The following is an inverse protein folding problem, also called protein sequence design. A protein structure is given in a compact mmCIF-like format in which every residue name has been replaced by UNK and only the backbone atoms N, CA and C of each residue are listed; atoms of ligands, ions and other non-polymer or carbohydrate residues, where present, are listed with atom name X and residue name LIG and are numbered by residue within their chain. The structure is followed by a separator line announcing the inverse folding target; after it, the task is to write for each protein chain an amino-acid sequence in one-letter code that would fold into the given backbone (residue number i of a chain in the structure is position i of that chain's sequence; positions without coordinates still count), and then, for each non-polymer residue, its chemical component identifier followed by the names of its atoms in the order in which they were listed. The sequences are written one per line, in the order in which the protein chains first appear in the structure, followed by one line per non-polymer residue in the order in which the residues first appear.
data_IF_293588514715
#
_entry.id   IF_293588514715
#
_cell.length_a   1.000
_cell.length_b   1.000
_cell.length_c   1.000
_cell.angle_alpha   90.00
_cell.angle_beta   90.00
_cell.angle_gamma   90.00
#
_symmetry.space_group_name_H-M   'P 1'
#
loop_
_entity.id
_entity.type
_entity.pdbx_description
1 polymer ?
#
# COMPACT_ATOMS: atom_id res chain seq x y z
N UNK A 1 -15.12 20.71 19.65
CA UNK A 1 -15.34 21.44 18.67
C UNK A 1 -13.95 22.07 18.14
N UNK A 2 -12.34 21.00 18.38
CA UNK A 2 -11.34 21.85 17.76
C UNK A 2 -11.46 20.82 16.40
N UNK A 3 -11.09 20.67 15.62
CA UNK A 3 -11.30 19.63 14.36
C UNK A 3 -10.99 18.55 14.11
N UNK A 4 -11.50 17.73 13.85
CA UNK A 4 -11.20 16.44 12.89
C UNK A 4 -10.07 17.29 11.62
N UNK A 5 -8.67 17.17 11.90
CA UNK A 5 -7.72 17.85 11.36
C UNK A 5 -7.81 17.46 10.37
N UNK A 6 -8.03 16.87 8.80
CA UNK A 6 -7.89 16.19 7.76
C UNK A 6 -6.96 15.05 8.27
N UNK A 7 -7.42 13.81 8.67
CA UNK A 7 -6.46 12.21 8.19
C UNK A 7 -6.90 11.85 7.90
N UNK A 8 -7.76 11.86 6.26
CA UNK A 8 -8.03 11.32 5.59
C UNK A 8 -6.72 10.93 4.18
N UNK A 9 -6.49 9.62 4.49
CA UNK A 9 -5.31 9.26 3.57
C UNK A 9 -4.86 10.45 2.40
N UNK A 10 -5.79 10.53 1.22
CA UNK A 10 -5.63 11.23 0.16
C UNK A 10 -5.35 12.84 0.34
N UNK A 11 -6.18 13.44 1.86
CA UNK A 11 -5.97 14.77 1.62
C UNK A 11 -4.37 15.23 2.87
N UNK A 12 -4.30 14.38 3.59
CA UNK A 12 -3.57 14.02 4.56
C UNK A 12 -1.69 14.61 4.49
N UNK A 13 -1.50 15.60 4.52
CA UNK A 13 -0.28 16.60 4.25
C UNK A 13 0.97 15.53 5.55
N UNK A 14 0.82 14.98 6.66
CA UNK A 14 2.02 14.68 6.86
C UNK A 14 1.15 13.72 8.41
N UNK A 15 1.35 13.57 9.24
CA UNK A 15 1.66 12.85 10.36
C UNK A 15 1.54 14.12 11.61
N UNK A 16 1.04 14.00 12.60
CA UNK A 16 0.45 14.79 14.09
C UNK A 16 1.83 15.08 14.16
N UNK A 17 2.26 16.39 14.64
CA UNK A 17 3.72 16.27 15.61
C UNK A 17 3.88 15.37 16.60
N UNK A 18 3.08 15.07 17.77
CA UNK A 18 2.63 14.24 18.96
C UNK A 18 2.92 12.50 18.37
N UNK A 19 2.65 12.32 16.91
CA UNK A 19 3.14 10.82 16.57
C UNK A 19 4.25 10.97 15.71
N UNK A 20 5.52 12.02 15.56
CA UNK A 20 6.69 12.17 14.70
C UNK A 20 7.68 11.85 15.97
N UNK A 21 8.10 11.84 16.99
CA UNK A 21 8.81 12.08 18.11
C UNK A 21 9.63 10.91 18.44
N UNK A 22 9.04 10.20 18.09
CA UNK A 22 10.31 8.76 17.39
C UNK A 22 10.63 8.43 16.12
N UNK A 23 10.32 9.15 15.37
CA UNK A 23 10.86 9.48 13.65
C UNK A 23 12.23 10.44 14.16
N UNK A 24 11.75 11.69 15.16
CA UNK A 24 13.16 12.45 15.48
C UNK A 24 13.70 12.07 16.53
N UNK A 25 13.54 10.93 17.23
CA UNK A 25 14.39 10.35 18.33
C UNK A 25 15.34 9.27 17.63
N UNK A 26 15.00 8.77 16.70
CA UNK A 26 15.57 7.31 15.69
C UNK A 26 15.28 7.85 14.31
N UNK A 27 16.48 8.75 13.84
CA UNK A 27 15.77 9.06 12.74
C UNK A 27 16.74 8.05 11.89
N UNK A 28 15.92 8.26 10.37
CA UNK A 28 16.14 6.84 9.43
C UNK A 28 17.07 6.65 9.05
N UNK A 29 18.27 7.27 9.05
CA UNK A 29 19.51 7.15 8.96
C UNK A 29 20.66 6.15 9.32
N UNK A 30 19.62 5.95 10.92
CA UNK A 30 20.45 5.55 11.79
C UNK A 30 19.94 3.78 12.35
N UNK A 31 18.86 3.54 11.21
CA UNK A 31 17.82 2.75 11.21
C UNK A 31 18.50 1.59 11.27
N UNK A 32 19.58 0.99 10.15
CA UNK A 32 20.20 0.17 9.44
C UNK A 32 21.25 -0.20 10.79
N UNK A 33 22.06 0.73 11.71
CA UNK A 33 22.81 0.50 12.69
C UNK A 33 22.09 -0.02 13.66
N UNK A 34 21.24 0.17 14.30
CA UNK A 34 20.51 0.07 15.84
C UNK A 34 20.18 -1.15 15.99
N UNK A 35 21.06 -1.49 16.83
CA UNK A 35 20.93 -3.50 17.90
C UNK A 35 19.55 -3.68 17.84
N UNK A 36 18.40 -2.92 17.94
CA UNK A 36 16.87 -3.44 17.94
C UNK A 36 16.29 -2.75 17.24
N UNK A 37 16.74 -3.02 15.56
CA UNK A 37 16.07 -2.35 14.36
C UNK A 37 16.33 -3.95 13.23
N UNK A 38 17.28 -4.80 13.53
CA UNK A 38 17.47 -5.49 12.82
C UNK A 38 16.08 -6.48 12.94
N UNK A 39 16.17 -7.49 11.54
CA UNK A 39 15.28 -8.44 11.53
C UNK A 39 13.85 -7.55 11.14
N UNK A 40 12.86 -7.69 11.86
CA UNK A 40 11.34 -7.75 11.55
C UNK A 40 11.26 -6.40 11.07
N UNK A 41 11.47 -5.50 11.69
CA UNK A 41 11.63 -3.83 10.74
C UNK A 41 12.14 -3.56 9.44
N UNK A 42 13.07 -4.20 8.94
CA UNK A 42 13.93 -4.68 7.79
C UNK A 42 12.73 -5.61 6.79
N UNK A 43 12.30 -6.16 7.65
CA UNK A 43 10.89 -7.73 6.65
C UNK A 43 10.07 -6.53 6.47
N UNK A 44 9.02 -5.66 7.28
CA UNK A 44 8.20 -4.80 6.64
C UNK A 44 8.88 -3.61 5.69
N UNK A 45 9.83 -3.24 5.79
CA UNK A 45 10.57 -1.96 4.77
C UNK A 45 10.50 -3.12 3.80
N UNK A 46 11.01 -3.74 3.30
CA UNK A 46 11.11 -4.78 2.15
C UNK A 46 9.87 -5.23 1.93
N UNK A 47 8.69 -5.37 2.24
CA UNK A 47 7.78 -5.82 2.32
C UNK A 47 7.09 -4.61 1.11
N UNK A 48 6.95 -3.18 1.71
CA UNK A 48 6.91 -1.93 1.20
C UNK A 48 7.51 -1.38 -0.12
N UNK A 49 8.66 -1.65 -0.04
CA UNK A 49 9.94 -1.65 -0.85
C UNK A 49 9.26 -2.59 -2.43
N UNK A 50 8.63 -3.95 -1.87
CA UNK A 50 8.11 -4.42 -3.27
C UNK A 50 7.07 -4.02 -3.76
N UNK A 51 6.00 -3.90 -2.50
CA UNK A 51 4.80 -3.17 -3.16
C UNK A 51 4.72 -1.57 -3.92
N UNK A 52 5.89 -0.80 -3.75
CA UNK A 52 6.18 0.41 -4.35
C UNK A 52 6.46 -0.68 -6.06
N UNK A 53 7.82 -1.69 -6.21
CA UNK A 53 7.98 -2.00 -7.22
C UNK A 53 7.08 -2.96 -8.15
N UNK A 54 6.28 -3.08 -7.73
CA UNK A 54 5.21 -4.15 -8.12
C UNK A 54 4.22 -3.27 -8.85
N UNK A 55 3.75 -1.68 -8.16
CA UNK A 55 3.11 -1.02 -8.15
C UNK A 55 3.36 0.06 -9.69
N UNK A 56 4.78 0.20 -9.66
CA UNK A 56 5.63 0.65 -10.54
C UNK A 56 5.29 0.12 -11.71
N UNK A 57 5.85 -1.28 -11.82
CA UNK A 57 5.33 -2.24 -12.69
C UNK A 57 4.34 -1.98 -13.10
N UNK A 58 3.30 -1.92 -12.94
CA UNK A 58 2.00 -2.04 -13.15
C UNK A 58 1.10 -1.11 -13.67
N UNK A 59 1.94 0.43 -13.30
CA UNK A 59 1.88 1.95 -14.22
C UNK A 59 2.30 1.76 -15.50
N UNK A 60 3.76 1.66 -15.38
CA UNK A 60 5.02 1.38 -16.50
C UNK A 60 3.66 0.49 -17.74
N UNK A 61 3.53 -0.87 -17.26
CA UNK A 61 2.91 -1.39 -18.36
C UNK A 61 1.72 -0.87 -18.77
N UNK A 62 0.79 -0.36 -17.94
CA UNK A 62 -0.63 0.55 -18.83
C UNK A 62 -0.12 1.99 -19.34
N UNK A 63 1.04 2.55 -19.02
CA UNK A 63 2.28 3.80 -20.05
C UNK A 63 2.00 2.93 -21.63
N UNK A 64 2.89 1.62 -21.37
CA UNK A 64 3.36 1.10 -22.58
C UNK A 64 2.30 0.68 -23.60
N UNK A 65 1.36 0.22 -23.15
CA UNK A 65 -0.44 -0.04 -23.36
C UNK A 65 -1.18 0.99 -24.09
N UNK A 66 -0.48 2.16 -23.44
CA UNK A 66 -1.37 3.66 -23.36
C UNK A 66 -0.88 3.98 -24.88
N UNK A 67 0.31 3.65 -25.20
CA UNK A 67 1.40 4.71 -26.17
C UNK A 67 1.52 3.57 -27.24
N UNK A 68 1.10 2.28 -27.54
CA UNK A 68 0.70 1.21 -28.52
C UNK A 68 1.86 0.46 -28.43
N UNK A 69 2.44 0.39 -27.36
CA UNK A 69 3.94 -0.87 -27.48
C UNK A 69 3.71 -2.12 -27.52
N UNK A 70 2.60 -2.57 -26.25
CA UNK A 70 1.98 -3.37 -26.35
C UNK A 70 0.28 -3.68 -27.19
N UNK A 71 0.11 -4.74 -27.68
CA UNK A 71 -1.38 -5.03 -27.99
C UNK A 71 -1.96 -5.45 -27.05
N UNK A 72 -3.67 -5.61 -27.25
CA UNK A 72 -4.72 -5.39 -26.18
C UNK A 72 -4.06 -6.76 -25.89
N UNK A 73 -4.03 -7.95 -26.71
CA UNK A 73 -4.05 -9.44 -25.95
C UNK A 73 -2.18 -9.18 -25.15
N UNK A 74 -1.92 -8.71 -25.35
CA UNK A 74 -0.26 -8.86 -24.63
C UNK A 74 -0.26 -8.74 -23.87
N UNK A 75 -1.24 -6.80 -23.44
CA UNK A 75 -1.37 -6.40 -22.04
C UNK A 75 -2.32 -6.93 -21.20
N UNK A 76 -3.18 -7.60 -21.75
CA UNK A 76 -4.47 -8.52 -20.64
C UNK A 76 -3.86 -9.87 -20.43
N UNK A 77 -3.00 -10.05 -21.15
CA UNK A 77 -2.46 -11.51 -20.28
C UNK A 77 -0.83 -11.39 -19.80
N UNK A 78 -0.13 -9.92 -19.97
CA UNK A 78 0.62 -9.54 -18.80
C UNK A 78 -0.18 -9.09 -17.29
N UNK A 79 -0.85 -8.71 -17.64
CA UNK A 79 -1.62 -7.51 -16.71
C UNK A 79 -2.61 -8.23 -15.38
N UNK A 80 -2.77 -9.37 -16.13
CA UNK A 80 -4.24 -9.57 -15.07
C UNK A 80 -3.31 -10.40 -13.94
N UNK A 81 -2.44 -11.35 -14.54
CA UNK A 81 -1.72 -11.79 -13.22
C UNK A 81 -1.34 -11.48 -12.32
N UNK A 82 -0.36 -10.02 -12.92
CA UNK A 82 0.26 -8.92 -11.93
C UNK A 82 -0.62 -8.37 -10.84
N UNK A 83 -1.64 -7.52 -11.36
CA UNK A 83 -2.54 -7.48 -10.68
C UNK A 83 -2.89 -8.19 -9.77
N UNK A 84 -3.46 -9.43 -10.00
CA UNK A 84 -4.18 -10.17 -8.70
C UNK A 84 -3.04 -10.93 -7.59
N UNK A 85 -1.55 -10.77 -8.65
CA UNK A 85 -0.79 -11.17 -7.33
C UNK A 85 -0.62 -9.66 -6.08
N UNK A 86 -0.07 -8.33 -6.79
CA UNK A 86 -0.64 -7.31 -6.01
C UNK A 86 -1.38 -6.79 -5.52
N UNK A 87 -2.42 -7.31 -5.50
CA UNK A 87 -3.97 -7.27 -4.68
C UNK A 87 -3.91 -8.20 -3.66
N UNK A 88 -4.10 -9.62 -3.73
CA UNK A 88 -3.40 -10.61 -2.95
C UNK A 88 -2.45 -10.36 -1.90
N UNK A 89 -1.19 -9.75 -2.31
CA UNK A 89 -0.09 -9.52 -1.22
C UNK A 89 -1.08 -8.63 -0.42
N UNK A 90 -1.35 -7.58 -0.95
CA UNK A 90 -1.30 -5.85 -0.70
C UNK A 90 -2.91 -5.97 0.59
N UNK A 91 -3.56 -7.32 0.38
CA UNK A 91 -4.76 -8.05 1.04
C UNK A 91 -4.76 -8.46 2.31
N UNK A 92 -3.43 -9.45 2.13
CA UNK A 92 -3.00 -10.51 3.09
C UNK A 92 -1.64 -9.40 4.27
N UNK A 93 -0.99 -8.35 3.51
CA UNK A 93 -0.09 -7.82 4.11
C UNK A 93 -1.04 -6.70 5.35
N UNK A 94 -2.11 -5.83 4.95
CA UNK A 94 -2.97 -5.14 5.63
C UNK A 94 -3.40 -6.41 6.81
N UNK A 95 -3.96 -6.85 6.41
CA UNK A 95 -5.02 -8.23 6.91
C UNK A 95 -3.91 -8.57 8.40
N UNK A 96 -2.45 -8.67 8.39
CA UNK A 96 -1.40 -9.02 9.14
C UNK A 96 -0.97 -8.01 10.35
N UNK A 97 -0.68 -6.72 9.28
CA UNK A 97 -1.04 -5.28 9.88
C UNK A 97 -1.84 -4.90 11.30
N UNK A 98 -2.94 -5.11 10.98
CA UNK A 98 -4.20 -4.43 11.45
C UNK A 98 -4.46 -5.87 12.68
N UNK A 99 -4.62 -6.87 12.68
CA UNK A 99 -5.11 -7.97 12.97
C UNK A 99 -4.34 -8.53 14.41
N UNK A 100 -2.74 -8.68 13.89
CA UNK A 100 -1.56 -9.61 14.79
C UNK A 100 -0.37 -7.97 15.32
N UNK A 101 0.10 -6.98 14.45
CA UNK A 101 0.82 -6.54 14.69
C UNK A 101 0.58 -5.46 15.26
N UNK A 102 -0.34 -3.85 15.01
CA UNK A 102 -1.00 -3.19 15.51
C UNK A 102 -1.50 -3.01 16.89
N UNK A 103 -1.93 -4.59 17.48
CA UNK A 103 -2.55 -4.53 18.75
C UNK A 103 -1.78 -4.71 19.26
N UNK A 104 -0.49 -5.00 19.11
CA UNK A 104 1.19 -5.82 19.95
C UNK A 104 1.76 -4.37 20.11
N UNK A 105 1.77 -3.86 18.96
CA UNK A 105 2.80 -2.21 19.28
C UNK A 105 2.07 -1.44 20.27
N UNK A 106 0.59 -1.49 19.77
CA UNK A 106 -0.32 -0.20 20.83
C UNK A 106 0.14 -0.62 21.87
N UNK A 107 0.05 -1.86 22.58
CA UNK A 107 0.25 -1.86 23.84
C UNK A 107 2.05 -1.64 24.10
N UNK A 108 3.01 -2.03 23.49
CA UNK A 108 4.01 -1.88 23.82
C UNK A 108 4.21 -0.26 23.64
N UNK A 109 3.69 0.67 23.03
CA UNK A 109 4.11 2.00 22.94
C UNK A 109 2.51 2.88 22.68
N UNK A 110 1.52 2.78 24.22
CA UNK A 110 0.67 3.69 23.72
C UNK A 110 0.48 5.08 23.44
N UNK A 111 1.37 5.66 23.85
CA UNK A 111 1.14 6.80 22.71
C UNK A 111 1.06 6.80 21.10
N UNK A 112 1.45 5.92 20.61
CA UNK A 112 1.30 5.38 19.28
C UNK A 112 0.55 5.12 18.88
N UNK A 113 -0.84 4.34 19.75
CA UNK A 113 -2.23 3.69 19.22
C UNK A 113 -2.94 4.84 18.16
N UNK A 114 -3.15 6.08 18.31
CA UNK A 114 -4.15 6.95 17.79
C UNK A 114 -3.11 6.86 16.09
N UNK A 115 -1.94 6.57 16.01
CA UNK A 115 -1.49 5.93 14.60
C UNK A 115 -1.62 5.19 14.38
N UNK A 116 -1.71 4.08 15.05
CA UNK A 116 -2.40 2.74 14.08
C UNK A 116 -3.33 2.79 13.58
N UNK A 117 -4.36 3.77 14.76
CA UNK A 117 -5.69 4.14 13.91
C UNK A 117 -6.17 4.54 13.03
N UNK A 118 -4.90 5.52 12.88
CA UNK A 118 -4.99 6.37 11.44
C UNK A 118 -4.68 5.25 10.07
N UNK A 119 -3.66 4.45 10.95
CA UNK A 119 -3.02 3.11 9.31
C UNK A 119 -4.61 2.68 9.07
N UNK A 120 -5.02 1.78 10.22
CA UNK A 120 -6.46 0.99 9.88
C UNK A 120 -7.08 1.85 9.05
N UNK A 121 -7.46 3.23 9.42
CA UNK A 121 -8.55 3.70 8.34
C UNK A 121 -7.17 3.85 7.25
N UNK A 122 -7.12 4.41 7.11
CA UNK A 122 -6.29 4.16 5.52
C UNK A 122 -6.32 2.89 4.72
N UNK A 123 -6.08 1.62 5.70
CA UNK A 123 -6.44 0.43 5.00
C UNK A 123 -7.73 0.44 4.53
N UNK A 124 -8.82 0.46 4.94
CA UNK A 124 -10.59 0.61 4.64
C UNK A 124 -10.25 1.14 3.56
N UNK A 125 -10.18 2.53 3.27
CA UNK A 125 -9.94 3.76 2.20
C UNK A 125 -9.13 2.76 1.07
N UNK A 126 -7.84 2.18 1.38
CA UNK A 126 -6.93 1.57 0.33
C UNK A 126 -7.70 0.47 -0.46
N UNK A 127 -8.62 -0.39 0.72
CA UNK A 127 -9.28 -1.73 -0.03
C UNK A 127 -10.38 -1.33 -1.16
N UNK A 128 -10.88 -0.45 -0.19
CA UNK A 128 -12.28 -0.12 -1.55
C UNK A 128 -11.39 1.08 -2.54
N UNK A 129 -10.36 1.28 -2.74
CA UNK A 129 -9.85 1.72 -4.16
C UNK A 129 -8.95 0.27 -5.02
N UNK A 130 -8.76 -0.59 -4.18
CA UNK A 130 -8.39 -1.75 -4.58
C UNK A 130 -8.76 -2.65 -5.39
N UNK A 131 -10.58 -2.78 -4.37
CA UNK A 131 -11.64 -3.41 -5.04
C UNK A 131 -12.69 -3.01 -6.24
N UNK A 132 -12.23 -1.46 -6.45
CA UNK A 132 -12.85 -0.14 -7.81
C UNK A 132 -11.64 -0.62 -8.64
N UNK A 133 -10.62 -0.98 -8.85
CA UNK A 133 -9.47 -1.10 -9.33
C UNK A 133 -9.60 -2.50 -10.32
N UNK A 134 -9.90 -3.65 -8.77
CA UNK A 134 -9.85 -4.84 -9.40
C UNK A 134 -11.28 -4.97 -10.34
N UNK A 135 -12.49 -4.47 -10.27
CA UNK A 135 -13.88 -4.14 -11.21
C UNK A 135 -13.33 -3.69 -12.60
N UNK A 136 -12.86 -2.19 -12.46
CA UNK A 136 -12.81 -1.89 -13.54
C UNK A 136 -10.91 -2.48 -14.56
N UNK A 137 -10.44 -3.41 -13.99
CA UNK A 137 -9.35 -4.24 -14.64
C UNK A 137 -10.25 -5.28 -14.82
N UNK A 138 -11.06 -6.14 -14.44
CA UNK A 138 -12.12 -7.06 -15.13
C UNK A 138 -12.74 -6.65 -16.26
N UNK A 139 -13.43 -5.77 -16.21
CA UNK A 139 -14.24 -5.11 -16.84
C UNK A 139 -13.39 -4.61 -18.45
N UNK A 140 -11.93 -3.50 -18.27
CA UNK A 140 -11.31 -3.48 -19.11
C UNK A 140 -10.98 -5.08 -19.85
N UNK A 141 -10.06 -5.70 -19.23
CA UNK A 141 -10.09 -6.88 -20.13
C UNK A 141 -11.11 -8.16 -20.63
N UNK A 142 -11.89 -7.92 -20.26
CA UNK A 142 -13.44 -8.42 -20.69
C UNK A 142 -13.80 -7.93 -22.31
N UNK A 143 -13.89 -6.39 -21.95
CA UNK A 143 -14.13 -5.46 -23.33
C UNK A 143 -12.86 -5.88 -24.58
N UNK A 144 -11.69 -5.75 -24.18
CA UNK A 144 -9.99 -6.19 -24.97
C UNK A 144 -10.64 -7.48 -25.50
N UNK A 145 -11.18 -8.57 -24.48
CA UNK A 145 -11.25 -10.10 -25.32
C UNK A 145 -12.77 -10.21 -26.10
N UNK A 146 -13.80 -9.42 -26.38
CA UNK A 146 -14.95 -9.16 -27.01
C UNK A 146 -14.35 -8.93 -28.22
N UNK A 147 -13.63 -7.49 -27.81
CA UNK A 147 -12.88 -6.53 -29.32
C UNK A 147 -12.05 -7.38 -30.55
N UNK A 148 -11.69 -8.52 -30.09
CA UNK A 148 -10.94 -9.37 -31.19
C UNK A 148 -11.85 -10.64 -31.84
N UNK A 149 -12.92 -10.89 -31.07
CA UNK A 149 -14.04 -11.49 -31.54
C UNK A 149 -15.04 -10.67 -33.20
#
# INVERSE_FOLDING_TARGET
MAGAANFLLLERVGLPDDLRWLAEKYPRENWQDHANIHGIANMWLQRHDMFRELGGMLANGIGDYREGRLTAPDFARWFAPRLNHFLGNLDGHHNVEDYQYFPVFAKAEPRLKHGFEILDADHHTIHEGLERNAEAANAFIKTLQESED
#
